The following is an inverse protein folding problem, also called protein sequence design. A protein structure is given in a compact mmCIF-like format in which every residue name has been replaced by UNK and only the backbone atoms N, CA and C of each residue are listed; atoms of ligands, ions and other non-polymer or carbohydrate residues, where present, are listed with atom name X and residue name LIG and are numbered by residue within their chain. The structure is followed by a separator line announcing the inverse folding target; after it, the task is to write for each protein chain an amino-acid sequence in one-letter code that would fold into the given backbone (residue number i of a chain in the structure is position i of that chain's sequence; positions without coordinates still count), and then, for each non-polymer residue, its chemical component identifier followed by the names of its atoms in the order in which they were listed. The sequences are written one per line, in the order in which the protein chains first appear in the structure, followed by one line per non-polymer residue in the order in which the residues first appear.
data_IF_212437854952
#
_entry.id   IF_212437854952
#
_cell.length_a   1.000
_cell.length_b   1.000
_cell.length_c   1.000
_cell.angle_alpha   90.00
_cell.angle_beta   90.00
_cell.angle_gamma   90.00
#
_symmetry.space_group_name_H-M   'P 1'
#
loop_
_entity.id
_entity.type
_entity.pdbx_description
1 polymer ?
#
# COMPACT_ATOMS: atom_id res chain seq x y z
N UNK A 1 9.95 -8.29 -35.98
CA UNK A 1 10.01 -6.43 -35.18
C UNK A 1 9.75 -6.87 -33.60
N UNK A 2 10.80 -6.14 -32.99
CA UNK A 2 10.83 -6.06 -31.24
C UNK A 2 9.35 -5.53 -31.36
N UNK A 3 8.75 -6.07 -29.96
CA UNK A 3 7.34 -5.19 -29.69
C UNK A 3 7.80 -4.05 -28.84
N UNK A 4 7.00 -2.95 -28.95
CA UNK A 4 6.94 -1.38 -28.89
C UNK A 4 6.39 -1.60 -27.06
N UNK A 5 6.77 -1.25 -26.25
CA UNK A 5 6.95 -0.80 -24.94
C UNK A 5 6.69 0.41 -24.74
N UNK A 6 5.24 0.94 -24.33
CA UNK A 6 5.20 2.28 -23.87
C UNK A 6 5.34 2.38 -22.21
N UNK A 7 5.96 3.65 -21.69
CA UNK A 7 5.61 3.85 -19.86
C UNK A 7 5.35 5.68 -20.19
N UNK A 8 4.62 6.20 -19.16
CA UNK A 8 4.26 7.02 -18.97
C UNK A 8 4.15 7.32 -17.41
N UNK A 9 5.14 8.98 -17.32
CA UNK A 9 4.82 9.60 -15.52
C UNK A 9 6.09 11.08 -15.99
N UNK A 10 5.62 11.23 -14.80
CA UNK A 10 7.06 12.68 -14.37
C UNK A 10 7.84 12.83 -14.07
N UNK A 11 8.68 11.31 -13.58
CA UNK A 11 9.90 10.80 -13.53
C UNK A 11 10.76 12.20 -12.96
N UNK A 12 10.39 12.86 -12.33
CA UNK A 12 11.29 14.07 -11.16
C UNK A 12 12.14 13.17 -10.33
N UNK A 13 13.06 13.96 -10.47
CA UNK A 13 14.26 13.53 -9.69
C UNK A 13 14.60 11.40 -9.56
N UNK A 14 15.33 11.23 -10.68
CA UNK A 14 15.27 10.30 -11.19
C UNK A 14 16.24 9.06 -10.10
N UNK A 15 15.83 7.57 -9.49
CA UNK A 15 16.10 7.53 -8.34
C UNK A 15 16.11 5.69 -9.14
N UNK A 16 16.76 4.93 -8.24
CA UNK A 16 16.71 3.26 -8.80
C UNK A 16 15.46 2.73 -8.69
N UNK A 17 14.52 3.30 -8.10
CA UNK A 17 13.06 2.90 -8.66
C UNK A 17 13.14 3.03 -9.92
N UNK A 18 12.84 4.14 -10.54
CA UNK A 18 12.65 4.42 -12.32
C UNK A 18 13.47 3.62 -13.18
N UNK A 19 15.30 3.24 -12.34
CA UNK A 19 15.62 2.54 -13.46
C UNK A 19 15.40 1.24 -13.18
N UNK A 20 14.89 0.54 -12.45
CA UNK A 20 14.57 -0.97 -11.93
C UNK A 20 13.17 -1.04 -12.93
N UNK A 21 12.29 -0.03 -13.13
CA UNK A 21 11.14 -0.17 -13.65
C UNK A 21 11.23 -0.04 -14.93
N UNK A 22 12.10 0.85 -15.58
CA UNK A 22 12.52 1.23 -16.85
C UNK A 22 13.57 -0.27 -17.55
N UNK A 23 14.33 -0.85 -16.69
CA UNK A 23 14.57 -2.26 -16.89
C UNK A 23 13.93 -3.29 -16.95
N UNK A 24 12.64 -3.13 -16.17
CA UNK A 24 11.90 -4.01 -16.18
C UNK A 24 10.78 -4.59 -17.39
N UNK A 25 10.29 -2.92 -17.80
CA UNK A 25 9.56 -2.61 -19.40
C UNK A 25 10.18 -2.94 -20.29
N UNK A 26 11.98 -2.63 -20.08
CA UNK A 26 12.48 -3.05 -21.53
C UNK A 26 12.51 -4.61 -21.23
N UNK A 27 12.50 -5.67 -20.47
CA UNK A 27 12.63 -6.84 -21.09
C UNK A 27 11.17 -7.32 -22.33
N UNK A 28 10.55 -6.34 -21.99
CA UNK A 28 8.92 -7.12 -22.89
C UNK A 28 9.19 -6.39 -24.34
N UNK A 29 10.29 -5.20 -24.41
CA UNK A 29 10.33 -4.98 -26.41
C UNK A 29 11.50 -3.43 -26.08
N UNK A 30 11.12 -2.57 -27.07
CA UNK A 30 11.69 -1.57 -27.42
C UNK A 30 11.25 -0.61 -26.48
N UNK A 31 11.72 0.29 -25.84
CA UNK A 31 11.07 0.87 -24.66
C UNK A 31 10.93 2.28 -25.24
N UNK A 32 9.58 3.06 -25.06
CA UNK A 32 9.19 4.16 -25.51
C UNK A 32 8.66 4.87 -24.32
N UNK A 33 9.37 6.18 -23.85
CA UNK A 33 9.15 6.66 -22.43
C UNK A 33 8.25 7.94 -22.88
N UNK A 34 6.80 8.66 -22.16
CA UNK A 34 6.68 9.77 -22.00
C UNK A 34 6.65 10.61 -20.98
N UNK A 35 7.16 11.60 -20.82
CA UNK A 35 7.31 12.37 -19.54
C UNK A 35 5.68 13.23 -19.61
N UNK A 36 5.97 13.56 -18.75
CA UNK A 36 4.30 14.17 -18.20
C UNK A 36 5.01 15.63 -18.36
N UNK A 37 4.28 16.69 -19.19
CA UNK A 37 4.76 18.42 -18.59
C UNK A 37 4.72 18.88 -17.88
N UNK A 38 5.66 19.75 -17.49
CA UNK A 38 5.45 20.63 -16.42
C UNK A 38 3.93 21.64 -15.99
N UNK A 39 3.46 21.90 -17.35
CA UNK A 39 1.99 22.21 -16.52
C UNK A 39 1.20 21.08 -16.61
N UNK A 40 1.15 19.78 -16.98
CA UNK A 40 0.75 18.91 -16.70
C UNK A 40 0.89 18.32 -15.33
N UNK A 41 1.71 18.15 -15.06
CA UNK A 41 2.60 17.84 -13.41
C UNK A 41 1.58 18.80 -12.47
N UNK A 42 1.99 20.35 -12.78
CA UNK A 42 1.73 21.12 -12.10
C UNK A 42 -0.27 20.86 -11.50
N UNK A 43 -0.76 20.73 -12.96
CA UNK A 43 -2.38 20.70 -12.15
C UNK A 43 -2.78 19.36 -11.75
N UNK A 44 -1.61 18.23 -11.70
CA UNK A 44 -2.36 16.81 -11.73
C UNK A 44 -1.84 16.90 -10.16
N UNK A 45 -0.64 17.77 -9.37
CA UNK A 45 0.10 17.29 -7.90
C UNK A 45 0.09 18.40 -7.57
N UNK A 46 -0.45 19.68 -7.96
CA UNK A 46 -0.90 20.90 -7.01
C UNK A 46 0.58 21.80 -6.91
N UNK A 47 1.53 21.60 -7.83
CA UNK A 47 3.02 21.40 -7.01
C UNK A 47 3.79 21.37 -8.72
N UNK A 48 5.27 22.37 -8.77
CA UNK A 48 5.73 22.50 -9.82
C UNK A 48 7.08 21.58 -9.54
N UNK A 49 7.84 20.77 -10.72
CA UNK A 49 8.82 19.84 -10.76
C UNK A 49 9.88 20.53 -10.31
N UNK A 50 10.42 19.55 -9.84
CA UNK A 50 12.29 20.01 -8.98
C UNK A 50 12.73 19.90 -10.56
N UNK A 51 12.86 18.98 -11.30
CA UNK A 51 13.76 19.01 -12.63
C UNK A 51 12.79 19.84 -14.05
N UNK A 52 13.07 20.88 -14.73
CA UNK A 52 12.27 21.09 -15.55
C UNK A 52 11.82 19.96 -16.69
N UNK A 53 10.65 19.73 -17.80
CA UNK A 53 10.72 18.89 -18.95
C UNK A 53 12.13 18.55 -19.18
N UNK A 54 12.52 19.65 -19.87
CA UNK A 54 13.55 19.56 -20.77
C UNK A 54 14.69 18.68 -20.28
N UNK A 55 14.90 18.87 -19.09
CA UNK A 55 15.91 17.99 -18.40
C UNK A 55 15.48 16.79 -17.66
N UNK A 56 14.46 16.55 -17.75
CA UNK A 56 13.92 15.47 -17.23
C UNK A 56 14.10 14.32 -18.42
N UNK A 57 13.44 14.97 -20.06
CA UNK A 57 13.71 14.57 -20.81
C UNK A 57 14.98 13.76 -21.39
N UNK A 58 16.15 15.07 -20.96
CA UNK A 58 17.83 14.66 -21.23
C UNK A 58 17.92 13.44 -20.72
N UNK A 59 18.07 12.94 -19.07
CA UNK A 59 18.33 12.53 -18.09
C UNK A 59 17.77 11.18 -18.76
N UNK A 60 16.33 11.13 -19.15
CA UNK A 60 15.59 9.24 -19.25
C UNK A 60 16.43 9.48 -20.44
N UNK A 61 16.23 10.06 -22.00
CA UNK A 61 17.11 9.85 -23.47
C UNK A 61 18.58 9.17 -22.74
N UNK A 62 19.09 9.29 -21.92
CA UNK A 62 20.48 9.13 -21.51
C UNK A 62 20.73 7.78 -21.29
N UNK A 63 19.59 6.92 -20.81
CA UNK A 63 19.41 5.50 -20.37
C UNK A 63 19.31 4.29 -21.73
N UNK A 64 20.33 3.91 -20.94
CA UNK A 64 20.73 2.68 -21.77
C UNK A 64 19.57 1.80 -22.13
N UNK A 65 18.32 1.81 -21.19
CA UNK A 65 17.29 1.13 -21.47
C UNK A 65 15.92 1.95 -22.75
N UNK A 66 16.24 2.54 -22.60
CA UNK A 66 15.51 3.67 -23.54
C UNK A 66 15.59 3.47 -25.00
N UNK A 67 14.61 3.29 -25.49
CA UNK A 67 14.67 3.79 -27.12
C UNK A 67 14.48 4.70 -27.40
N UNK A 68 13.41 5.69 -26.99
CA UNK A 68 12.98 7.14 -27.28
C UNK A 68 12.28 7.37 -26.32
N UNK A 69 12.65 8.64 -26.14
CA UNK A 69 11.81 9.57 -24.83
C UNK A 69 11.68 11.09 -25.62
N UNK A 70 10.29 11.32 -24.79
CA UNK A 70 9.68 12.30 -25.77
C UNK A 70 8.96 13.19 -23.99
N UNK A 71 8.32 14.88 -24.48
CA UNK A 71 7.32 15.23 -23.65
C UNK A 71 5.88 14.86 -24.65
N UNK A 72 4.92 14.35 -23.46
CA UNK A 72 4.11 14.31 -23.69
C UNK A 72 3.26 15.68 -24.55
N UNK A 73 2.33 15.96 -25.08
CA UNK A 73 1.43 16.39 -25.79
C UNK A 73 -0.05 16.76 -25.31
N UNK A 74 -0.11 15.82 -24.56
CA UNK A 74 -1.44 16.23 -24.10
C UNK A 74 -1.40 16.90 -22.54
N UNK A 75 -2.56 16.22 -22.19
CA UNK A 75 -3.05 17.14 -20.85
C UNK A 75 -4.15 15.83 -20.03
N UNK A 76 -3.71 15.94 -18.52
CA UNK A 76 -4.70 14.68 -17.14
C UNK A 76 -3.65 13.55 -17.18
N UNK A 77 -4.49 12.46 -17.03
CA UNK A 77 -4.26 11.39 -16.52
C UNK A 77 -3.50 10.47 -17.95
N UNK A 78 -4.35 10.96 -18.87
CA UNK A 78 -4.26 10.56 -20.31
C UNK A 78 -3.36 11.04 -21.18
N UNK A 79 -2.35 12.58 -20.57
CA UNK A 79 -1.65 12.76 -21.59
C UNK A 79 -1.07 12.99 -22.67
N UNK A 80 -0.70 11.28 -22.84
CA UNK A 80 0.00 10.48 -23.57
C UNK A 80 -0.97 9.71 -24.98
N UNK A 81 -2.17 9.92 -25.02
CA UNK A 81 -2.90 9.78 -26.29
C UNK A 81 -2.44 9.97 -27.93
N UNK A 82 -1.81 11.48 -27.96
CA UNK A 82 -1.12 11.88 -28.86
C UNK A 82 -0.32 9.97 -29.38
N UNK A 83 0.63 10.29 -28.42
CA UNK A 83 1.79 9.90 -28.96
C UNK A 83 1.82 8.38 -29.02
N UNK A 84 0.53 7.98 -28.38
CA UNK A 84 0.17 6.28 -28.46
C UNK A 84 -0.16 6.01 -30.26
N UNK A 85 -1.15 6.95 -30.65
CA UNK A 85 -1.54 7.02 -31.81
C UNK A 85 -0.32 7.13 -32.99
N UNK A 86 0.59 7.98 -32.56
CA UNK A 86 1.77 7.80 -33.84
C UNK A 86 2.87 6.62 -33.52
N UNK A 87 2.93 6.01 -32.14
CA UNK A 87 3.74 5.11 -31.87
C UNK A 87 2.84 3.43 -31.80
N UNK A 88 2.13 3.69 -32.08
CA UNK A 88 1.50 2.39 -32.13
C UNK A 88 1.81 1.05 -31.56
N UNK A 89 2.17 1.04 -29.92
CA UNK A 89 2.60 0.52 -29.11
C UNK A 89 2.13 -1.04 -28.64
N UNK A 90 2.69 -1.72 -28.40
CA UNK A 90 1.94 -2.99 -28.67
C UNK A 90 1.52 -3.59 -26.80
N UNK A 91 2.33 -2.50 -26.01
CA UNK A 91 2.50 -2.27 -24.51
C UNK A 91 1.96 -1.56 -24.13
N UNK A 92 1.04 -1.22 -22.70
CA UNK A 92 1.27 -0.13 -22.12
C UNK A 92 1.66 -0.60 -20.76
N UNK A 93 2.70 -0.57 -20.40
CA UNK A 93 3.14 -0.82 -18.87
C UNK A 93 3.09 0.39 -17.63
N UNK A 94 2.77 -0.17 -16.88
CA UNK A 94 2.70 0.87 -15.68
C UNK A 94 3.34 0.52 -14.65
N UNK A 95 3.57 1.64 -13.45
CA UNK A 95 3.51 1.35 -12.22
C UNK A 95 2.05 0.93 -11.75
N UNK A 96 2.04 -0.03 -10.56
CA UNK A 96 1.26 -0.11 -9.26
C UNK A 96 0.03 1.47 -9.19
N UNK A 97 1.19 2.40 -8.90
CA UNK A 97 0.64 3.87 -8.38
C UNK A 97 0.04 4.47 -9.74
N UNK A 98 0.49 3.85 -11.04
CA UNK A 98 0.12 4.69 -12.40
C UNK A 98 -0.97 3.71 -13.17
N UNK A 99 -1.65 2.82 -12.16
CA UNK A 99 -2.84 2.30 -12.78
C UNK A 99 -3.93 3.25 -12.54
N UNK A 100 -4.84 3.01 -13.89
CA UNK A 100 -6.23 3.75 -13.82
C UNK A 100 -7.34 3.03 -14.93
N UNK A 101 -8.61 3.19 -14.69
CA UNK A 101 -9.04 2.72 -15.23
C UNK A 101 -9.47 3.35 -16.76
N UNK A 102 -8.87 4.45 -16.72
CA UNK A 102 -9.08 4.98 -18.40
C UNK A 102 -7.75 5.03 -18.61
N UNK A 103 -6.59 4.41 -18.11
CA UNK A 103 -5.39 3.79 -19.25
C UNK A 103 -5.80 2.17 -19.71
N UNK A 104 -6.64 1.82 -18.63
CA UNK A 104 -6.72 0.04 -19.44
C UNK A 104 -8.16 0.16 -20.61
N UNK A 105 -9.18 1.03 -20.07
CA UNK A 105 -10.20 1.38 -21.63
C UNK A 105 -9.55 2.55 -22.81
N UNK A 106 -7.92 2.93 -22.22
CA UNK A 106 -7.13 3.52 -23.43
C UNK A 106 -7.01 2.18 -24.55
N UNK A 107 -5.94 1.11 -23.52
CA UNK A 107 -5.40 -0.05 -24.04
C UNK A 107 -6.15 -1.15 -24.76
N UNK A 108 -7.99 -0.86 -24.18
CA UNK A 108 -9.02 -1.62 -25.18
C UNK A 108 -9.13 -1.21 -26.25
N UNK A 109 -9.17 0.08 -26.68
CA UNK A 109 -9.61 1.82 -27.70
C UNK A 109 -8.54 1.09 -28.92
N UNK A 110 -7.12 1.07 -28.04
CA UNK A 110 -5.88 0.66 -29.14
C UNK A 110 -5.29 -0.78 -29.26
N UNK A 111 -5.81 -1.29 -28.60
CA UNK A 111 -5.67 -3.26 -28.94
C UNK A 111 -4.36 -3.34 -27.87
N UNK A 112 -3.49 -2.64 -27.13
CA UNK A 112 -2.68 -2.72 -26.07
C UNK A 112 -2.63 -3.74 -25.48
N UNK A 113 -1.74 -4.70 -25.08
CA UNK A 113 -1.31 -5.27 -23.44
C UNK A 113 -1.42 -4.01 -22.82
N UNK A 114 -1.87 -4.42 -21.35
CA UNK A 114 -1.85 -3.75 -20.23
C UNK A 114 -1.10 -4.16 -19.21
N UNK A 115 0.09 -4.25 -19.07
CA UNK A 115 0.88 -4.68 -17.89
C UNK A 115 1.36 -3.83 -17.01
N UNK A 116 1.27 -4.60 -15.67
CA UNK A 116 1.21 -3.28 -13.99
C UNK A 116 2.66 -4.02 -13.62
N UNK A 117 3.60 -3.35 -13.54
CA UNK A 117 5.13 -3.51 -12.77
C UNK A 117 4.86 -3.83 -11.08
N UNK A 118 5.44 -4.88 -11.17
CA UNK A 118 5.34 -5.45 -9.37
C UNK A 118 6.16 -4.92 -8.54
N UNK A 119 7.10 -3.35 -9.20
CA UNK A 119 7.90 -2.86 -8.24
C UNK A 119 8.63 -3.83 -7.38
N UNK A 120 9.66 -4.32 -7.74
CA UNK A 120 10.27 -5.29 -7.02
C UNK A 120 12.04 -4.38 -6.75
N UNK A 121 12.26 -3.72 -6.09
CA UNK A 121 13.83 -3.33 -5.98
C UNK A 121 14.70 -4.38 -6.13
N UNK A 122 15.55 -3.67 -6.98
CA UNK A 122 16.94 -4.78 -7.92
C UNK A 122 17.80 -5.01 -6.94
N UNK A 123 17.62 -6.11 -6.35
CA UNK A 123 18.69 -6.91 -5.59
C UNK A 123 19.20 -6.20 -3.75
N UNK A 124 20.17 -5.10 -3.75
CA UNK A 124 20.12 -5.23 -2.33
C UNK A 124 19.75 -3.13 -2.42
N UNK A 125 19.51 -2.64 -3.72
CA UNK A 125 18.95 -1.51 -3.70
C UNK A 125 17.57 -0.79 -2.33
N UNK A 126 17.88 0.46 -1.98
CA UNK A 126 16.50 0.51 -0.78
C UNK A 126 15.83 1.01 -1.98
N UNK A 127 14.29 0.85 -1.47
CA UNK A 127 13.41 1.24 -2.34
C UNK A 127 12.96 3.10 -2.12
N UNK A 128 12.98 3.85 -3.35
CA UNK A 128 12.95 5.04 -3.26
C UNK A 128 11.60 5.46 -4.46
N UNK A 129 11.43 6.21 -3.73
CA UNK A 129 10.44 7.54 -4.37
C UNK A 129 10.77 8.99 -4.50
N UNK A 130 9.78 9.58 -5.55
CA UNK A 130 10.49 10.94 -5.69
C UNK A 130 9.93 11.46 -4.35
N UNK A 131 8.87 11.60 -3.67
CA UNK A 131 8.09 12.17 -2.98
C UNK A 131 9.33 11.76 -1.57
N UNK A 132 9.97 10.77 -1.12
CA UNK A 132 10.73 10.75 -0.37
C UNK A 132 12.42 11.32 -0.58
N UNK A 133 12.23 11.77 -1.50
CA UNK A 133 14.02 12.85 -1.93
C UNK A 133 13.10 13.57 -2.31
N UNK A 134 12.09 14.58 -2.42
CA UNK A 134 11.92 15.40 -2.21
C UNK A 134 11.78 16.42 -0.69
N UNK A 135 11.11 15.65 0.20
CA UNK A 135 11.06 15.87 1.40
C UNK A 135 11.33 14.48 2.38
N UNK A 136 12.02 14.76 3.12
CA UNK A 136 12.46 13.41 4.24
C UNK A 136 11.05 13.67 4.99
N UNK A 137 10.12 13.06 4.51
CA UNK A 137 8.87 12.47 5.57
C UNK A 137 8.94 10.97 6.00
N UNK A 138 9.07 11.50 7.40
CA UNK A 138 9.56 10.73 8.14
C UNK A 138 8.13 10.28 8.60
N UNK A 139 6.74 10.96 8.51
CA UNK A 139 5.60 10.02 8.80
C UNK A 139 5.25 8.75 8.45
N UNK A 140 5.45 7.82 9.67
CA UNK A 140 5.05 6.23 8.72
C UNK A 140 3.43 5.40 8.26
N UNK A 141 3.75 4.61 7.98
CA UNK A 141 2.94 3.80 7.58
C UNK A 141 2.41 2.80 8.45
N UNK A 142 1.15 1.94 8.45
CA UNK A 142 0.55 1.03 9.54
C UNK A 142 0.19 -0.27 8.92
N UNK A 143 0.78 -1.50 9.37
CA UNK A 143 0.19 -2.80 9.14
C UNK A 143 -0.94 -2.96 10.38
N UNK A 144 -2.14 -3.40 9.73
CA UNK A 144 -2.66 -4.48 10.20
C UNK A 144 -2.42 -5.61 10.64
N UNK A 145 -1.75 -5.93 11.56
CA UNK A 145 -1.85 -7.83 11.84
C UNK A 145 -2.60 -8.40 11.90
N UNK A 146 -3.75 -8.07 12.95
CA UNK A 146 -5.07 -8.97 13.11
C UNK A 146 -5.77 -7.90 13.76
N UNK A 147 -7.10 -8.30 13.69
CA UNK A 147 -8.28 -8.04 14.29
C UNK A 147 -9.24 -6.47 13.53
N UNK A 148 -8.07 -6.11 12.70
CA UNK A 148 -8.63 -5.06 11.99
C UNK A 148 -10.33 -5.33 11.43
N UNK A 149 -11.20 -3.77 11.81
CA UNK A 149 -12.64 -3.73 11.68
C UNK A 149 -13.14 -3.66 13.49
N UNK A 150 -12.20 -4.23 13.96
CA UNK A 150 -12.75 -4.37 15.58
C UNK A 150 -12.85 -2.75 15.73
N UNK A 151 -12.17 -2.05 15.95
CA UNK A 151 -12.02 -0.62 16.19
C UNK A 151 -13.28 0.42 15.27
N UNK A 152 -14.14 -0.40 14.57
CA UNK A 152 -15.42 0.63 14.34
C UNK A 152 -16.33 -0.20 15.53
N UNK A 153 -17.28 0.73 16.26
CA UNK A 153 -17.99 0.14 17.51
C UNK A 153 -19.72 -0.55 16.37
N UNK A 154 -19.77 -0.85 15.56
CA UNK A 154 -20.50 -1.46 14.55
C UNK A 154 -20.11 -2.68 14.37
N UNK A 155 -19.09 -3.28 14.69
CA UNK A 155 -18.68 -4.62 14.79
C UNK A 155 -18.25 -4.91 16.17
N UNK A 156 -17.29 -4.18 16.71
CA UNK A 156 -16.83 -4.68 18.37
C UNK A 156 -18.08 -4.63 19.30
N UNK A 157 -19.30 -3.81 18.89
CA UNK A 157 -20.35 -3.87 20.02
C UNK A 157 -21.12 -5.53 19.85
N UNK A 158 -21.14 -6.03 18.97
CA UNK A 158 -20.95 -7.59 18.89
C UNK A 158 -20.59 -8.56 19.73
N UNK A 159 -18.84 -7.84 19.79
CA UNK A 159 -18.24 -8.74 20.63
C UNK A 159 -16.83 -7.39 20.36
N UNK A 160 -16.41 -7.28 22.05
CA UNK A 160 -15.53 -6.20 22.08
C UNK A 160 -14.07 -7.69 21.73
N UNK A 161 -13.17 -6.94 21.14
CA UNK A 161 -12.11 -7.20 20.96
C UNK A 161 -10.63 -6.18 20.75
N UNK A 162 -9.69 -6.79 20.26
CA UNK A 162 -8.20 -6.40 19.98
C UNK A 162 -7.50 -6.36 18.72
N UNK A 163 -6.95 -5.07 18.16
CA UNK A 163 -6.72 -5.05 16.85
C UNK A 163 -5.21 -4.99 17.05
N UNK A 164 -4.27 -5.24 16.13
CA UNK A 164 -3.22 -5.04 16.60
C UNK A 164 -2.10 -4.58 15.15
N UNK A 165 -1.08 -3.46 15.55
CA UNK A 165 -0.94 -3.12 14.43
C UNK A 165 0.45 -2.41 14.94
N UNK A 166 1.36 -2.90 13.47
CA UNK A 166 2.60 -1.98 13.11
C UNK A 166 3.23 -0.92 12.80
N UNK A 167 3.47 -0.25 13.15
CA UNK A 167 4.44 1.35 12.95
C UNK A 167 5.35 0.70 11.95
N UNK A 168 5.73 1.35 10.57
CA UNK A 168 6.53 1.08 9.38
C UNK A 168 7.38 2.04 8.98
N UNK A 169 8.71 1.89 8.89
CA UNK A 169 9.64 3.06 8.60
C UNK A 169 8.39 3.66 7.12
N UNK A 170 8.86 4.55 6.48
CA UNK A 170 8.45 5.07 5.11
C UNK A 170 9.89 4.56 3.76
N UNK A 171 10.21 3.77 3.92
CA UNK A 171 11.22 3.63 3.29
C UNK A 171 11.00 2.73 2.00
N UNK A 172 9.58 2.59 1.59
CA UNK A 172 8.44 2.01 0.72
C UNK A 172 6.83 3.12 0.21
N UNK A 173 7.36 3.47 -0.80
CA UNK A 173 5.61 4.45 -0.66
C UNK A 173 4.91 3.80 -1.06
N UNK A 174 3.77 3.64 -0.53
CA UNK A 174 2.57 2.70 -0.67
C UNK A 174 1.39 3.56 -1.78
N UNK A 175 0.74 2.87 -2.37
CA UNK A 175 -0.04 3.62 -3.16
C UNK A 175 -1.05 3.90 -2.17
N UNK A 176 -1.76 4.91 -3.01
CA UNK A 176 -3.66 4.95 -1.99
C UNK A 176 -4.40 3.63 -2.14
N UNK A 177 -5.24 3.45 -1.38
CA UNK A 177 -6.02 2.61 -0.83
C UNK A 177 -5.07 1.48 -0.94
N UNK A 178 -3.95 1.26 -0.51
CA UNK A 178 -3.24 0.16 -0.45
C UNK A 178 -3.50 -0.90 1.11
N UNK A 179 -4.45 0.06 1.81
CA UNK A 179 -4.67 -1.06 2.79
C UNK A 179 -3.20 -0.88 4.20
N UNK A 180 -2.10 0.10 3.92
CA UNK A 180 -1.07 0.59 4.38
C UNK A 180 -1.80 1.98 5.40
N UNK A 181 -2.78 2.11 5.61
CA UNK A 181 -3.78 3.41 6.27
C UNK A 181 -2.63 4.98 5.76
N UNK A 182 -2.60 4.98 4.00
CA UNK A 182 -2.13 5.85 3.19
C UNK A 182 -2.96 7.06 3.26
N UNK A 183 -4.20 7.05 3.06
CA UNK A 183 -4.99 7.95 3.68
C UNK A 183 -5.00 8.47 4.64
N UNK A 184 -4.87 8.17 6.01
CA UNK A 184 -4.56 8.66 7.18
C UNK A 184 -3.28 9.70 6.86
N UNK A 185 -2.42 8.52 6.54
CA UNK A 185 -1.11 9.23 6.43
C UNK A 185 -0.65 10.39 5.73
N UNK A 186 -1.69 10.33 4.61
CA UNK A 186 -1.45 11.64 4.27
C UNK A 186 -2.44 12.92 5.20
N UNK A 187 -3.20 12.74 5.93
CA UNK A 187 -3.91 13.26 6.74
C UNK A 187 -2.87 13.78 7.92
N UNK A 188 -2.03 13.17 8.43
CA UNK A 188 -0.93 12.93 9.38
C UNK A 188 0.29 14.24 8.68
N UNK A 189 0.44 14.41 6.93
CA UNK A 189 1.00 15.27 6.10
C UNK A 189 0.76 16.46 6.18
N UNK A 190 -0.27 16.30 6.32
CA UNK A 190 -1.14 17.96 6.03
C UNK A 190 -1.62 18.30 7.42
N UNK A 191 -1.54 17.81 8.81
CA UNK A 191 -1.71 18.21 10.19
C UNK A 191 -0.12 19.14 10.65
N UNK A 192 1.27 17.89 9.75
CA UNK A 192 2.47 17.67 10.84
C UNK A 192 3.29 17.90 9.95
N UNK A 193 2.96 18.24 8.33
CA UNK A 193 4.27 17.94 7.00
C UNK A 193 5.13 17.10 7.64
N UNK A 194 6.33 16.65 7.88
CA UNK A 194 7.17 16.03 7.50
C UNK A 194 7.46 14.42 8.40
N UNK A 195 7.16 14.85 9.87
CA UNK A 195 7.13 14.39 11.22
C UNK A 195 5.85 14.32 11.93
N UNK A 196 6.09 12.93 12.71
CA UNK A 196 4.63 12.98 13.95
C UNK A 196 5.45 13.71 14.92
N UNK A 197 4.89 15.01 15.62
CA UNK A 197 5.61 15.75 16.50
C UNK A 197 5.75 15.22 17.71
N UNK A 198 7.27 15.43 18.84
CA UNK A 198 7.11 15.23 20.26
C UNK A 198 5.90 15.46 20.65
N UNK A 199 5.65 14.61 21.86
CA UNK A 199 4.46 14.84 22.92
C UNK A 199 4.07 13.15 23.08
N UNK A 200 2.89 13.25 23.50
CA UNK A 200 2.36 12.29 24.18
C UNK A 200 1.41 11.63 23.11
N UNK A 201 1.34 10.55 22.45
CA UNK A 201 1.17 9.56 21.52
C UNK A 201 -0.31 9.64 21.68
N UNK A 202 -0.77 9.21 22.57
CA UNK A 202 -2.51 8.91 22.59
C UNK A 202 -2.96 10.44 22.41
N UNK A 203 -2.25 11.57 22.85
CA UNK A 203 -3.28 12.46 22.40
C UNK A 203 -2.86 13.28 20.77
N UNK A 204 -1.96 13.02 20.12
CA UNK A 204 -1.50 12.70 18.92
C UNK A 204 -2.46 11.95 17.84
N UNK A 205 -2.35 11.27 18.41
CA UNK A 205 -3.44 10.01 17.71
C UNK A 205 -4.62 10.54 17.80
N UNK A 206 -4.88 11.14 19.23
CA UNK A 206 -6.78 11.72 19.18
C UNK A 206 -6.34 12.77 17.86
N UNK A 207 -5.79 13.72 18.00
CA UNK A 207 -5.51 15.05 17.49
C UNK A 207 -5.66 14.65 15.91
N UNK A 208 -4.99 13.41 15.03
CA UNK A 208 -4.98 12.59 13.68
C UNK A 208 -6.67 12.38 13.74
N UNK A 209 -6.82 11.03 14.53
CA UNK A 209 -8.13 10.94 14.51
C UNK A 209 -9.10 11.55 14.23
N UNK A 210 -9.48 12.91 15.25
CA UNK A 210 -10.47 13.68 15.04
C UNK A 210 -9.88 14.80 13.84
N UNK A 211 -8.77 14.94 13.31
CA UNK A 211 -8.70 16.13 11.92
C UNK A 211 -9.11 14.97 10.97
N UNK A 212 -9.40 13.86 10.80
CA UNK A 212 -9.41 12.92 9.36
C UNK A 212 -11.10 12.50 9.97
N UNK A 213 -11.50 12.68 10.30
CA UNK A 213 -13.16 12.25 10.86
C UNK A 213 -13.87 14.13 11.11
N UNK A 214 -13.66 14.96 10.59
CA UNK A 214 -14.56 16.11 11.32
C UNK A 214 -15.52 16.17 11.53
N UNK A 215 -16.62 16.92 12.17
CA UNK A 215 -18.07 17.04 12.61
C UNK A 215 -18.87 17.21 11.39
N UNK A 216 -19.82 16.31 11.54
CA UNK A 216 -20.29 15.71 10.23
C UNK A 216 -19.57 14.74 9.16
N UNK A 217 -18.78 13.97 9.33
CA UNK A 217 -18.46 13.30 8.16
C UNK A 217 -19.65 11.98 8.61
N UNK A 218 -19.82 11.84 6.86
CA UNK A 218 -20.52 10.48 6.72
C UNK A 218 -20.26 9.24 7.16
N UNK A 219 -18.67 8.87 6.97
CA UNK A 219 -17.89 7.74 7.35
C UNK A 219 -17.09 7.84 8.27
N UNK A 220 -17.32 7.44 9.18
CA UNK A 220 -16.04 7.58 10.60
C UNK A 220 -14.59 6.45 10.37
N UNK A 221 -13.66 6.75 9.86
CA UNK A 221 -12.69 6.13 10.03
C UNK A 221 -12.22 5.43 11.27
N UNK A 222 -11.71 4.07 11.23
CA UNK A 222 -11.23 3.67 12.99
C UNK A 222 -10.02 4.09 12.96
N UNK A 223 -9.91 4.39 14.69
CA UNK A 223 -8.86 5.08 15.34
C UNK A 223 -7.48 4.19 15.37
N UNK A 224 -7.75 2.66 14.68
CA UNK A 224 -6.35 2.06 14.60
C UNK A 224 -5.46 2.54 13.65
N UNK A 225 -5.51 3.31 12.52
CA UNK A 225 -4.82 4.60 11.81
C UNK A 225 -3.84 5.59 11.97
N UNK A 226 -4.71 5.82 13.24
CA UNK A 226 -4.18 6.87 13.08
C UNK A 226 -3.19 6.81 14.92
N UNK A 227 -3.91 5.65 15.54
CA UNK A 227 -3.00 4.83 16.85
C UNK A 227 -1.83 4.80 16.03
N UNK A 228 -1.53 3.61 14.85
CA UNK A 228 -0.82 2.63 14.24
C UNK A 228 0.39 4.09 13.20
N UNK A 229 0.01 4.95 12.83
CA UNK A 229 0.92 5.77 12.54
C UNK A 229 1.65 6.81 13.89
N UNK A 230 1.14 6.84 14.79
CA UNK A 230 1.43 7.71 16.03
C UNK A 230 2.39 7.07 16.53
N UNK A 231 1.78 5.71 17.10
CA UNK A 231 2.69 4.62 17.95
C UNK A 231 3.57 4.02 17.53
N UNK A 232 4.69 4.31 17.32
CA UNK A 232 6.15 3.61 17.43
C UNK A 232 5.91 1.90 17.42
N UNK A 233 7.01 0.78 16.74
CA UNK A 233 6.91 -0.80 17.34
C UNK A 233 5.71 -1.40 17.17
N UNK A 234 5.35 -2.55 17.72
CA UNK A 234 3.90 -3.61 18.18
C UNK A 234 3.21 -2.62 18.69
N UNK A 235 2.01 -2.96 18.38
CA UNK A 235 0.70 -2.46 19.28
C UNK A 235 -0.53 -2.94 19.12
N UNK A 236 -1.14 -3.18 20.39
CA UNK A 236 -2.81 -3.85 20.87
C UNK A 236 -3.59 -2.89 21.47
N UNK A 237 -4.63 -2.81 20.57
CA UNK A 237 -5.94 -1.43 21.16
C UNK A 237 -7.44 -2.77 21.36
N UNK A 238 -7.91 -2.82 22.07
CA UNK A 238 -8.71 -3.23 23.01
C UNK A 238 -10.16 -2.22 22.60
N UNK A 239 -10.53 -2.42 21.87
CA UNK A 239 -12.45 -1.79 21.55
C UNK A 239 -13.34 -2.76 22.47
N UNK A 240 -14.47 -1.73 22.80
CA UNK A 240 -15.56 -2.37 23.08
C UNK A 240 -16.63 -1.50 23.01
N UNK A 241 -17.20 -1.48 21.18
CA UNK A 241 -18.35 -0.57 21.23
C UNK A 241 -17.81 0.72 20.69
N UNK A 242 -16.95 1.44 21.22
CA UNK A 242 -16.53 2.70 21.07
C UNK A 242 -15.61 2.72 19.80
N UNK A 243 -15.02 3.59 18.96
CA UNK A 243 -14.14 4.07 17.85
C UNK A 243 -12.57 4.31 18.30
N UNK A 244 -12.74 4.89 20.15
CA UNK A 244 -11.31 4.96 20.51
C UNK A 244 -11.21 3.89 21.29
N UNK A 245 -10.22 2.99 21.61
CA UNK A 245 -9.55 2.13 22.37
C UNK A 245 -9.60 1.69 24.01
N UNK A 246 -10.28 1.33 24.64
CA UNK A 246 -10.28 1.83 26.35
C UNK A 246 -9.13 0.56 26.76
N UNK A 247 -8.06 0.38 26.15
CA UNK A 247 -6.62 -0.66 26.97
C UNK A 247 -5.74 -0.36 25.53
N UNK A 248 -4.66 0.43 25.71
CA UNK A 248 -3.39 0.52 25.13
C UNK A 248 -2.69 -0.66 25.29
N UNK A 249 -1.67 -1.39 24.54
CA UNK A 249 -0.73 -2.06 24.60
C UNK A 249 0.75 -1.61 23.49
N UNK A 250 1.86 -1.36 23.93
CA UNK A 250 2.97 -1.07 23.09
C UNK A 250 3.88 -1.82 23.85
N UNK A 251 5.28 -1.97 22.56
CA UNK A 251 6.33 -2.79 22.76
C UNK A 251 6.93 -2.23 21.90
N UNK A 252 8.31 -2.15 21.91
CA UNK A 252 9.56 -1.32 21.40
C UNK A 252 10.36 -2.55 21.60
N UNK A 253 10.45 -4.16 22.07
CA UNK A 253 11.37 -4.65 21.92
C UNK A 253 12.11 -5.32 21.39
N UNK A 254 13.49 -5.28 21.15
CA UNK A 254 14.18 -5.07 19.47
C UNK A 254 14.38 -6.19 19.14
N UNK A 255 14.51 -7.69 20.36
CA UNK A 255 14.49 -9.15 19.61
C UNK A 255 12.44 -9.19 18.79
N UNK A 256 11.70 -9.13 19.30
CA UNK A 256 10.42 -9.17 18.57
C UNK A 256 10.40 -8.41 17.74
N UNK A 257 10.92 -7.10 17.57
CA UNK A 257 10.17 -6.55 16.12
C UNK A 257 11.18 -7.00 15.07
N UNK A 258 12.41 -7.22 15.63
CA UNK A 258 13.09 -7.77 14.36
C UNK A 258 13.11 -9.64 13.77
N UNK A 259 12.37 -10.11 15.04
CA UNK A 259 11.91 -11.26 14.42
C UNK A 259 10.26 -11.22 13.43
N UNK A 260 9.65 -10.29 13.86
CA UNK A 260 8.00 -9.74 13.00
C UNK A 260 8.82 -9.16 11.47
N UNK A 261 10.10 -8.28 10.86
CA UNK A 261 10.56 -8.25 10.10
C UNK A 261 11.76 -9.54 9.54
N UNK A 262 11.81 -10.67 9.77
CA UNK A 262 12.62 -11.56 9.39
C UNK A 262 11.19 -12.17 8.87
N UNK A 263 10.09 -12.34 8.96
CA UNK A 263 9.03 -13.12 8.75
C UNK A 263 7.67 -12.52 8.26
N UNK A 264 7.86 -11.51 7.85
CA UNK A 264 6.53 -10.55 7.32
C UNK A 264 7.23 -10.33 5.77
N UNK A 265 6.30 -10.06 4.68
CA UNK A 265 6.55 -9.96 3.01
C UNK A 265 5.39 -9.52 3.08
N UNK A 266 5.44 -8.66 1.91
CA UNK A 266 4.45 -8.32 1.40
C UNK A 266 4.66 -8.28 -0.31
N UNK A 267 3.79 -8.59 -1.28
CA UNK A 267 2.93 -8.91 -2.24
C UNK A 267 2.42 -8.03 -2.53
N UNK A 268 2.35 -7.22 -3.64
CA UNK A 268 1.77 -6.37 -4.35
C UNK A 268 1.04 -7.21 -5.30
N UNK A 269 -0.40 -6.30 -4.79
CA UNK A 269 -1.54 -6.87 -6.02
C UNK A 269 -1.80 -5.21 -6.32
N UNK A 270 -3.09 -5.42 -7.48
CA UNK A 270 -3.44 -4.14 -8.22
C UNK A 270 -4.13 -3.34 -7.28
N UNK A 271 -4.04 -1.72 -7.23
CA UNK A 271 -4.99 -0.81 -6.59
C UNK A 271 -6.36 -1.31 -6.63
N UNK A 272 -7.14 -1.15 -5.39
CA UNK A 272 -8.51 -1.27 -5.68
C UNK A 272 -9.05 -0.04 -6.15
N UNK A 273 -10.35 -0.99 -6.86
CA UNK A 273 -10.96 0.09 -8.14
C UNK A 273 -11.69 1.12 -7.18
N UNK A 274 -12.24 2.28 -8.41
CA UNK A 274 -12.96 2.84 -7.50
C UNK A 274 -14.09 3.18 -7.08
N UNK A 275 -15.40 1.82 -7.50
CA UNK A 275 -16.18 1.39 -7.43
C UNK A 275 -16.59 0.38 -6.70
N UNK A 276 -14.98 0.04 -5.85
CA UNK A 276 -15.12 -0.80 -4.79
C UNK A 276 -15.43 -0.64 -3.32
N UNK A 277 -16.85 -1.75 -3.21
CA UNK A 277 -17.31 -1.24 -1.68
C UNK A 277 -17.28 -2.66 -0.87
N UNK A 278 -16.82 -2.51 0.09
CA UNK A 278 -16.20 -3.70 0.83
C UNK A 278 -17.50 -3.33 2.11
N UNK A 279 -18.54 -2.73 2.47
CA UNK A 279 -19.56 -2.85 3.29
C UNK A 279 -20.59 -3.59 2.49
N UNK A 280 -20.70 -3.54 1.20
CA UNK A 280 -21.43 -4.52 0.72
C UNK A 280 -21.47 -6.25 1.14
N UNK A 281 -22.58 -6.61 1.13
CA UNK A 281 -23.07 -7.61 1.19
C UNK A 281 -22.04 -8.39 3.33
N UNK A 282 -22.35 -7.19 3.46
CA UNK A 282 -21.62 -7.52 5.13
C UNK A 282 -22.21 -8.54 6.30
N UNK A 283 -21.97 -8.94 6.79
CA UNK A 283 -22.60 -10.03 7.95
C UNK A 283 -22.09 -10.16 9.36
N UNK A 284 -22.69 -9.12 10.26
CA UNK A 284 -22.38 -8.98 11.20
C UNK A 284 -22.78 -9.75 12.25
N UNK A 285 -22.25 -10.32 13.53
CA UNK A 285 -22.67 -11.29 14.37
C UNK A 285 -21.60 -11.58 15.14
N UNK A 286 -22.35 -11.97 16.66
CA UNK A 286 -21.23 -11.89 17.45
C UNK A 286 -20.13 -13.44 17.77
N UNK A 287 -20.91 -14.15 16.64
CA UNK A 287 -19.59 -15.26 16.56
C UNK A 287 -18.93 -14.97 15.45
N UNK A 288 -18.92 -13.99 14.35
CA UNK A 288 -18.37 -13.82 13.33
C UNK A 288 -17.25 -12.53 14.22
N UNK A 289 -17.75 -11.84 15.04
CA UNK A 289 -17.19 -10.75 15.77
C UNK A 289 -15.96 -11.39 16.75
N UNK A 290 -16.84 -12.62 17.32
CA UNK A 290 -15.56 -13.49 18.76
C UNK A 290 -14.76 -14.08 17.88
N UNK A 291 -14.87 -14.80 17.03
CA UNK A 291 -13.87 -15.89 16.59
C UNK A 291 -12.57 -14.83 15.69
N UNK A 292 -13.09 -13.38 15.17
CA UNK A 292 -12.26 -12.14 15.06
C UNK A 292 -10.97 -12.21 16.32
N UNK A 293 -12.12 -11.79 17.51
CA UNK A 293 -11.30 -11.14 18.14
C UNK A 293 -10.28 -12.42 18.91
N UNK A 294 -10.91 -13.85 18.64
CA UNK A 294 -9.73 -14.77 19.55
C UNK A 294 -8.53 -14.87 18.51
N UNK A 295 -9.03 -14.83 17.05
CA UNK A 295 -7.65 -15.01 16.71
C UNK A 295 -6.39 -14.28 16.76
N UNK A 296 -7.26 -12.87 17.37
CA UNK A 296 -6.34 -11.91 17.22
C UNK A 296 -5.23 -11.68 18.65
N UNK A 297 -6.21 -12.72 19.71
CA UNK A 297 -5.90 -12.54 21.10
C UNK A 297 -4.58 -14.04 20.34
N UNK A 298 -4.40 -14.93 19.94
CA UNK A 298 -3.38 -16.16 19.33
C UNK A 298 -2.48 -15.48 19.01
N UNK A 299 -2.57 -14.29 17.57
CA UNK A 299 -1.68 -13.40 17.54
C UNK A 299 -0.25 -12.96 18.29
N UNK A 300 -0.84 -12.28 18.87
CA UNK A 300 -0.53 -11.65 20.03
C UNK A 300 0.57 -12.29 20.72
N UNK A 301 -0.35 -12.86 21.87
CA UNK A 301 0.57 -14.24 22.03
C UNK A 301 1.47 -15.08 21.73
N UNK A 302 1.16 -15.39 20.16
CA UNK A 302 2.37 -16.44 19.56
C UNK A 302 3.77 -15.31 18.95
N UNK A 303 3.52 -14.00 19.02
CA UNK A 303 4.25 -12.98 18.59
C UNK A 303 4.70 -12.63 19.36
N UNK A 304 4.32 -13.08 21.32
CA UNK A 304 5.14 -12.83 22.34
C UNK A 304 6.49 -13.80 22.91
N UNK A 305 6.03 -14.98 22.23
CA UNK A 305 6.50 -16.30 22.35
C UNK A 305 7.61 -16.67 21.44
N UNK A 306 7.20 -15.62 19.94
CA UNK A 306 8.08 -16.09 19.18
C UNK A 306 8.17 -17.45 18.40
N UNK A 307 6.52 -17.86 18.25
CA UNK A 307 5.96 -19.08 17.69
C UNK A 307 5.35 -18.46 16.37
N UNK A 308 6.08 -18.73 15.29
CA UNK A 308 5.95 -18.20 14.06
C UNK A 308 5.30 -19.55 13.45
N UNK A 309 4.41 -20.48 13.83
CA UNK A 309 3.37 -21.07 13.70
C UNK A 309 2.03 -20.74 14.38
N UNK A 310 2.39 -20.77 15.37
CA UNK A 310 1.27 -20.06 16.12
C UNK A 310 0.52 -18.57 15.12
N UNK A 311 1.44 -17.69 15.27
CA UNK A 311 1.41 -16.41 14.66
C UNK A 311 0.61 -16.41 13.26
N UNK A 312 1.62 -17.62 11.88
CA UNK A 312 1.13 -17.86 10.74
C UNK A 312 -0.48 -18.38 10.91
N UNK A 313 -1.15 -19.25 11.87
CA UNK A 313 -2.47 -19.82 11.73
C UNK A 313 -3.13 -18.60 12.37
N UNK A 314 -2.55 -18.18 13.46
CA UNK A 314 -3.61 -17.04 13.99
C UNK A 314 -3.77 -15.77 13.25
N UNK A 315 -3.10 -15.15 12.25
CA UNK A 315 -2.91 -14.25 11.26
C UNK A 315 -3.89 -15.02 9.76
N UNK A 316 -3.75 -15.78 9.36
CA UNK A 316 -4.97 -16.37 8.35
C UNK A 316 -6.21 -16.85 8.91
N UNK A 317 -6.16 -17.06 10.88
CA UNK A 317 -7.41 -17.03 11.40
C UNK A 317 -8.31 -16.06 11.18
N UNK A 318 -7.38 -14.71 11.67
CA UNK A 318 -8.01 -13.32 11.42
C UNK A 318 -8.78 -12.87 9.95
N UNK A 319 -7.58 -13.26 9.25
CA UNK A 319 -8.23 -13.26 7.76
C UNK A 319 -9.57 -13.77 7.11
N UNK A 320 -9.32 -15.21 7.70
CA UNK A 320 -10.48 -15.49 7.23
C UNK A 320 -11.88 -15.41 8.01
N UNK A 321 -11.58 -14.76 9.50
CA UNK A 321 -13.05 -14.33 10.29
C UNK A 321 -13.33 -12.77 9.74
N UNK A 322 -12.23 -12.01 9.35
CA UNK A 322 -13.03 -10.97 8.10
C UNK A 322 -13.57 -10.94 6.83
N UNK A 323 -12.93 -11.93 6.19
CA UNK A 323 -13.90 -12.34 4.83
C UNK A 323 -15.16 -12.99 5.25
N UNK A 324 -15.43 -13.38 6.29
CA UNK A 324 -16.53 -14.36 6.28
C UNK A 324 -17.41 -12.93 6.43
N UNK A 325 -17.70 -11.57 7.60
CA UNK A 325 -17.72 -10.79 8.04
C UNK A 325 -18.22 -9.78 6.76
N UNK A 326 -17.00 -9.89 5.78
CA UNK A 326 -16.74 -8.58 4.98
C UNK A 326 -16.47 -9.50 3.60
N UNK A 327 -17.70 -10.11 2.94
CA UNK A 327 -16.83 -11.02 1.69
C UNK A 327 -16.28 -10.45 0.88
N UNK A 328 -16.84 -9.12 0.08
CA UNK A 328 -16.37 -8.20 -0.86
C UNK A 328 -14.94 -7.75 -0.60
N UNK A 329 -13.68 -8.10 0.55
CA UNK A 329 -12.60 -7.96 0.49
C UNK A 329 -11.79 -8.49 -0.13
N UNK A 330 -12.55 -9.72 -0.80
CA UNK A 330 -11.64 -10.79 -1.85
C UNK A 330 -12.68 -10.88 -3.15
N UNK A 331 -11.98 -11.19 -3.99
CA UNK A 331 -12.23 -11.67 -5.70
C UNK A 331 -11.59 -12.80 -5.87
N UNK A 332 -12.18 -13.67 -7.39
CA UNK A 332 -11.86 -14.77 -7.57
C UNK A 332 -10.23 -13.97 -8.05
N UNK A 333 -9.80 -13.26 -8.35
CA UNK A 333 -8.09 -12.64 -8.36
C UNK A 333 -7.30 -12.67 -7.68
N UNK A 334 -7.91 -12.34 -6.59
CA UNK A 334 -7.23 -12.23 -5.10
C UNK A 334 -7.07 -13.50 -4.57
N UNK A 335 -8.20 -14.47 -4.28
CA UNK A 335 -7.87 -15.55 -4.13
C UNK A 335 -7.16 -16.71 -4.86
N UNK A 336 -7.04 -16.52 -6.31
CA UNK A 336 -6.05 -17.40 -7.30
C UNK A 336 -4.48 -16.64 -6.92
N UNK A 337 -4.30 -15.35 -6.47
CA UNK A 337 -3.13 -14.79 -6.36
C UNK A 337 -2.26 -15.52 -4.84
N UNK A 338 -3.46 -15.67 -3.83
CA UNK A 338 -3.09 -15.86 -2.31
C UNK A 338 -3.14 -17.64 -2.73
N UNK A 339 -3.21 -18.13 -3.36
CA UNK A 339 -3.20 -19.93 -3.84
C UNK A 339 -1.82 -19.90 -4.15
N UNK A 340 -1.74 -19.23 -5.09
CA UNK A 340 0.26 -19.15 -5.20
C UNK A 340 1.12 -19.40 -4.54
N UNK A 341 0.81 -18.75 -3.28
CA UNK A 341 1.43 -18.46 -2.10
C UNK A 341 1.33 -20.00 -0.93
N UNK A 342 0.24 -20.54 -1.19
CA UNK A 342 -0.08 -21.50 0.19
C UNK A 342 1.16 -22.43 0.20
N UNK A 343 1.96 -22.82 -0.56
CA UNK A 343 2.83 -23.83 -0.29
C UNK A 343 4.05 -23.01 -0.13
N UNK A 344 4.08 -21.37 -0.15
CA UNK A 344 5.63 -20.89 0.17
C UNK A 344 5.54 -19.98 1.01
N UNK A 345 4.23 -20.11 1.80
CA UNK A 345 4.09 -19.25 3.03
C UNK A 345 3.35 -19.88 4.42
N UNK A 346 3.73 -19.64 5.36
CA UNK A 346 2.88 -20.42 6.61
C UNK A 346 1.04 -19.47 6.85
N UNK A 347 1.23 -18.30 6.22
CA UNK A 347 0.10 -17.55 6.76
C UNK A 347 -0.04 -16.49 5.95
N UNK A 348 -1.06 -15.75 5.50
CA UNK A 348 -1.34 -14.59 4.44
C UNK A 348 -2.81 -13.95 5.19
N UNK A 349 -2.82 -12.67 4.90
CA UNK A 349 -3.67 -11.89 4.82
C UNK A 349 -3.79 -10.51 3.67
N UNK A 350 -4.89 -10.24 3.59
CA UNK A 350 -4.76 -8.83 2.89
C UNK A 350 -4.69 -7.79 3.78
N UNK A 351 -3.92 -6.37 3.35
CA UNK A 351 -3.47 -5.38 3.91
C UNK A 351 -4.94 -4.75 3.91
N UNK A 352 -5.48 -3.98 5.01
CA UNK A 352 -6.50 -3.29 5.49
C UNK A 352 -7.86 -3.22 5.01
N UNK A 353 -8.61 -2.86 4.16
CA UNK A 353 -10.06 -3.38 3.88
C UNK A 353 -10.27 -4.45 2.93
N UNK A 354 -8.85 -5.17 2.06
CA UNK A 354 -9.22 -6.13 0.97
C UNK A 354 -9.21 -5.06 -0.04
N UNK A 355 -9.79 -6.13 -1.05
CA UNK A 355 -10.17 -5.55 -2.57
C UNK A 355 -9.07 -5.14 -3.13
N UNK A 356 -7.45 -4.97 -3.02
CA UNK A 356 -6.35 -5.30 -3.60
C UNK A 356 -4.91 -4.26 -2.18
N UNK A 357 -4.46 -4.14 -2.99
CA UNK A 357 -3.05 -3.59 -2.05
C UNK A 357 -2.14 -4.54 -1.86
N UNK A 358 -2.02 -5.19 -0.61
CA UNK A 358 -1.05 -5.98 -0.64
C UNK A 358 -1.79 -7.34 -0.09
N UNK A 359 -1.28 -8.33 -0.09
CA UNK A 359 -1.13 -9.74 0.46
C UNK A 359 0.36 -9.55 1.43
N UNK A 360 0.30 -9.80 2.54
CA UNK A 360 0.65 -10.04 3.98
C UNK A 360 1.34 -11.81 3.84
N UNK A 361 2.28 -12.04 3.51
CA UNK A 361 2.78 -13.29 4.09
C UNK A 361 3.65 -13.29 5.10
N UNK A 362 3.34 -14.67 6.00
CA UNK A 362 4.47 -15.01 7.13
C UNK A 362 5.22 -16.10 6.79
N UNK A 363 6.61 -16.54 6.46
CA UNK A 363 7.28 -17.76 6.13
C UNK A 363 8.61 -16.94 7.04
N UNK A 364 9.12 -18.42 7.06
CA UNK A 364 10.52 -19.02 7.78
C UNK A 364 11.39 -18.96 6.54
N UNK A 365 10.77 -18.42 5.63
CA UNK A 365 12.15 -18.10 3.71
C UNK A 365 11.77 -17.22 3.48
N UNK A 366 12.67 -16.55 2.90
CA UNK A 366 12.56 -15.60 2.04
C UNK A 366 11.60 -16.03 0.63
N UNK A 367 10.19 -14.99 0.38
CA UNK A 367 9.22 -15.28 -0.08
C UNK A 367 10.03 -13.84 -1.89
N UNK A 368 10.03 -14.98 -2.97
CA UNK A 368 10.81 -14.50 -3.95
C UNK A 368 9.12 -13.17 -4.41
N UNK A 369 9.63 -12.18 -4.82
CA UNK A 369 8.98 -11.02 -5.65
C UNK A 369 8.25 -10.69 -4.84
N UNK A 370 8.65 -10.67 -3.44
CA UNK A 370 8.50 -9.93 -2.05
C UNK A 370 8.78 -8.71 -1.56
N UNK A 371 8.24 -7.83 -0.81
CA UNK A 371 9.08 -6.41 0.07
C UNK A 371 9.03 -7.05 1.28
N UNK A 372 10.29 -6.34 1.79
CA UNK A 372 10.42 -6.32 3.09
C UNK A 372 10.48 -5.51 3.82
N UNK A 373 10.10 -5.30 5.08
CA UNK A 373 9.38 -3.83 5.88
C UNK A 373 10.35 -3.36 6.70
N UNK A 374 10.52 -3.09 7.53
CA UNK A 374 10.89 -1.74 8.39
C UNK A 374 10.42 -1.91 9.79
N UNK A 375 10.20 -2.21 10.51
CA UNK A 375 9.22 -1.61 12.06
C UNK A 375 10.06 0.00 12.54
N UNK A 376 9.54 0.55 12.65
CA UNK A 376 9.82 1.60 13.40
C UNK A 376 9.32 2.04 15.25
N UNK A 377 11.11 2.00 15.18
CA UNK A 377 11.58 1.93 16.78
C UNK A 377 10.77 2.80 17.59
#
# INVERSE_FOLDING_TARGET
MSKKVFVSGCYDMLHSGHFAFFEEASQFGDLYVGIGSDDTIMKLKGRPTVNPESERLYMIQSLKFVKQAFINSGSGIIDFEGEIKNIKPDILFVNEDGHSNLKEELCRKYRMQYIISRRIPKGQLPTRSTTMLRQECTIPYRIDLAGGWLDQPYVSKHHPGSVITISIEPEIDFNDRSGMSTSTRYKAIELWQNQVPEGDREKLAKTLFCYENPPGSEFVSGSQDALGIVMPGLNKYYYDGDYWPVNIKSTRDEKMLSWLEDHIYLVALGPRSGSFDVLDNTVLNKENSRNLANATEQVWESIHNLDLQGFAKGFTQSFEAQIKMFPNMVNDEILETIDTYKDKAMGWKLSGAGGGGYIILISDKPVENSLKIKIRR
#
